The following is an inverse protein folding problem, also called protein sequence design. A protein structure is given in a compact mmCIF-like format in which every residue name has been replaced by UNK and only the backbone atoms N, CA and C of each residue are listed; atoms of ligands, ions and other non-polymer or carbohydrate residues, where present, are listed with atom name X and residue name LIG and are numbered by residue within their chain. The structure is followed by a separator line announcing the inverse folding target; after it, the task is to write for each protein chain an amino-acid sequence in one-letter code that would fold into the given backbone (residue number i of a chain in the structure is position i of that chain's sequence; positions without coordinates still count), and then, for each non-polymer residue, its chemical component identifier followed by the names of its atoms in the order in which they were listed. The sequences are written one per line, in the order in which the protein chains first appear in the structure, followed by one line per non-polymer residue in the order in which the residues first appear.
data_IF_208481509982
#
_entry.id   IF_208481509982
#
_cell.length_a   1.000
_cell.length_b   1.000
_cell.length_c   1.000
_cell.angle_alpha   90.00
_cell.angle_beta   90.00
_cell.angle_gamma   90.00
#
_symmetry.space_group_name_H-M   'P 1'
#
loop_
_entity.id
_entity.type
_entity.pdbx_description
1 polymer ?
#
# COMPACT_ATOMS: atom_id res chain seq x y z
N UNK A 1 13.70 25.17 1.26
CA UNK A 1 13.56 23.85 0.71
C UNK A 1 12.62 22.59 1.77
N UNK A 2 11.37 22.13 1.37
CA UNK A 2 10.90 21.52 2.43
C UNK A 2 11.45 19.95 2.04
N UNK A 3 12.13 19.34 3.08
CA UNK A 3 12.80 17.72 2.95
C UNK A 3 11.51 17.39 2.20
N UNK A 4 11.66 16.35 1.98
CA UNK A 4 10.72 15.29 1.00
C UNK A 4 10.51 14.25 2.42
N UNK A 5 9.13 14.39 2.86
CA UNK A 5 8.51 13.49 4.01
C UNK A 5 8.94 12.12 3.60
N UNK A 6 10.01 11.67 3.74
CA UNK A 6 10.18 10.22 3.60
C UNK A 6 8.83 9.61 4.90
N UNK A 7 8.35 8.27 4.00
CA UNK A 7 7.87 7.43 5.16
C UNK A 7 8.64 6.56 5.94
N UNK A 8 9.16 6.53 7.15
CA UNK A 8 9.35 5.58 7.37
C UNK A 8 9.28 4.02 7.01
N UNK A 9 9.55 3.29 7.45
CA UNK A 9 9.69 1.40 7.25
C UNK A 9 8.86 1.13 8.38
N UNK A 10 7.69 0.41 8.37
CA UNK A 10 7.12 -0.04 9.57
C UNK A 10 5.76 -0.55 8.94
N UNK A 11 4.86 -1.03 10.02
CA UNK A 11 3.64 -1.21 9.51
C UNK A 11 2.67 0.04 9.59
N UNK A 12 1.97 -0.58 8.97
CA UNK A 12 0.69 0.74 8.22
C UNK A 12 -0.58 0.32 7.96
N UNK A 13 -1.38 0.95 8.82
CA UNK A 13 -3.06 0.57 8.12
C UNK A 13 -3.50 1.89 7.01
N UNK A 14 -3.20 1.64 5.68
CA UNK A 14 -3.60 2.56 4.71
C UNK A 14 -5.35 2.73 4.65
N UNK A 15 -5.91 3.96 4.32
CA UNK A 15 -7.08 4.77 4.63
C UNK A 15 -7.35 5.16 2.56
N UNK A 16 -8.32 4.96 2.63
CA UNK A 16 -8.46 6.20 1.51
C UNK A 16 -9.46 7.19 1.90
N UNK A 17 -8.69 8.31 1.58
CA UNK A 17 -8.98 9.96 1.59
C UNK A 17 -10.29 9.78 1.33
N UNK A 18 -11.61 9.52 0.53
CA UNK A 18 -12.55 9.94 0.10
C UNK A 18 -13.28 8.93 0.80
N UNK A 19 -13.35 7.73 1.17
CA UNK A 19 -13.91 6.91 1.85
C UNK A 19 -14.10 6.75 3.50
N UNK A 20 -12.75 6.98 3.80
CA UNK A 20 -12.19 7.10 5.21
C UNK A 20 -12.38 5.20 5.41
N UNK A 21 -12.88 4.50 4.56
CA UNK A 21 -12.42 3.14 4.35
C UNK A 21 -11.04 2.87 4.51
N UNK A 22 -10.73 1.70 5.16
CA UNK A 22 -9.13 1.00 5.31
C UNK A 22 -9.15 0.36 3.45
N UNK A 23 -7.86 0.31 3.16
CA UNK A 23 -7.46 -0.68 2.32
C UNK A 23 -6.71 -1.76 2.47
N UNK A 24 -7.11 -2.86 1.81
CA UNK A 24 -6.48 -4.30 2.75
C UNK A 24 -7.29 -4.86 1.73
N UNK A 25 -6.67 -6.32 2.15
CA UNK A 25 -7.25 -7.68 2.46
C UNK A 25 -8.53 -7.98 3.27
N UNK A 26 -9.54 -8.42 2.79
CA UNK A 26 -10.49 -9.14 3.73
C UNK A 26 -9.87 -10.79 4.13
N UNK A 27 -9.98 -10.78 5.38
CA UNK A 27 -9.12 -12.33 6.21
C UNK A 27 -9.42 -13.59 5.17
N UNK A 28 -8.45 -14.04 4.56
CA UNK A 28 -9.22 -15.38 3.96
C UNK A 28 -7.20 -16.18 3.92
N UNK A 29 -7.86 -17.43 4.02
CA UNK A 29 -6.60 -17.89 4.41
C UNK A 29 -5.97 -19.11 3.07
N UNK A 30 -6.01 -18.43 2.23
CA UNK A 30 -6.01 -18.90 1.00
C UNK A 30 -4.75 -17.96 0.21
N UNK A 31 -3.23 -18.59 0.08
CA UNK A 31 -2.57 -18.59 -0.47
C UNK A 31 -2.98 -18.01 -2.06
N UNK A 32 -2.89 -16.92 -2.97
CA UNK A 32 -2.83 -16.57 -4.04
C UNK A 32 -3.04 -15.11 -4.81
N UNK A 33 -3.38 -15.09 -5.80
CA UNK A 33 -3.27 -13.74 -6.17
C UNK A 33 -4.58 -12.98 -5.52
N UNK A 34 -4.98 -12.10 -4.62
CA UNK A 34 -5.98 -11.68 -4.06
C UNK A 34 -5.94 -10.19 -4.14
N UNK A 35 -7.50 -9.79 -4.88
CA UNK A 35 -7.52 -8.40 -4.86
C UNK A 35 -7.21 -7.13 -3.58
N UNK A 36 -6.75 -6.29 -3.45
CA UNK A 36 -7.32 -5.44 -2.19
C UNK A 36 -8.49 -4.41 -2.68
N UNK A 37 -8.95 -4.24 -1.75
CA UNK A 37 -10.26 -3.83 -1.20
C UNK A 37 -10.51 -2.53 -0.31
N UNK A 38 -11.38 -2.02 -0.61
CA UNK A 38 -11.89 -1.11 0.07
C UNK A 38 -13.08 -1.96 1.45
N UNK A 39 -12.46 -1.42 2.81
CA UNK A 39 -12.91 -2.49 3.92
C UNK A 39 -13.39 -1.23 4.83
N UNK A 40 -14.72 -1.26 5.34
CA UNK A 40 -15.31 -0.17 6.19
C UNK A 40 -14.50 -0.84 7.88
N UNK A 41 -13.94 -1.56 8.22
CA UNK A 41 -13.43 -2.34 9.14
C UNK A 41 -12.44 -2.13 8.89
N UNK A 42 -11.39 -2.45 10.21
CA UNK A 42 -9.98 -2.42 10.30
C UNK A 42 -9.50 -3.81 9.56
N UNK A 43 -8.58 -4.49 8.36
CA UNK A 43 -7.95 -5.14 8.27
C UNK A 43 -7.18 -6.00 9.40
N UNK A 44 -7.30 -7.22 9.71
CA UNK A 44 -6.49 -8.05 10.73
C UNK A 44 -4.75 -7.83 10.28
N UNK A 45 -4.26 -7.68 9.04
CA UNK A 45 -3.09 -8.21 8.41
C UNK A 45 -2.88 -6.31 8.00
N UNK A 46 -1.78 -5.64 8.18
CA UNK A 46 -0.81 -4.07 8.51
C UNK A 46 -0.63 -4.58 6.92
N UNK A 47 -0.39 -3.19 6.41
CA UNK A 47 0.75 -2.79 5.13
C UNK A 47 2.23 -3.07 5.85
N UNK A 48 3.39 -4.06 5.35
CA UNK A 48 4.52 -4.11 5.68
C UNK A 48 5.24 -2.89 4.34
N UNK A 49 6.13 -1.79 4.57
CA UNK A 49 6.40 -0.45 3.91
C UNK A 49 8.08 -0.76 4.28
N UNK A 50 8.89 -0.82 3.60
CA UNK A 50 10.53 -0.91 3.49
C UNK A 50 10.67 0.02 2.78
N UNK A 51 11.86 1.14 2.87
CA UNK A 51 12.56 1.80 1.94
C UNK A 51 13.44 1.02 1.83
N UNK A 52 13.73 1.28 0.09
CA UNK A 52 14.98 0.75 -0.26
C UNK A 52 16.24 2.23 -0.50
N UNK A 53 17.43 1.91 -0.58
CA UNK A 53 18.43 2.18 -0.61
C UNK A 53 18.39 3.79 -1.41
N UNK A 54 17.53 3.15 -2.88
CA UNK A 54 17.69 4.24 -3.66
C UNK A 54 16.25 5.38 -3.43
N UNK A 55 15.54 5.26 -2.09
CA UNK A 55 14.92 5.84 -2.10
C UNK A 55 12.92 5.25 -2.45
N UNK A 56 13.45 4.57 -3.11
CA UNK A 56 11.81 3.59 -3.36
C UNK A 56 11.21 3.24 -2.30
N UNK A 57 10.43 2.25 -2.24
CA UNK A 57 9.98 1.48 -1.54
C UNK A 57 9.56 -0.08 -1.85
N UNK A 58 9.46 -0.98 -1.08
CA UNK A 58 8.56 -2.12 -0.89
C UNK A 58 7.49 -2.35 -0.05
N UNK A 59 5.95 -2.71 -1.10
CA UNK A 59 5.40 -2.69 -0.04
C UNK A 59 4.68 -4.17 -0.13
N UNK A 60 4.33 -4.54 0.78
CA UNK A 60 4.00 -6.20 1.59
C UNK A 60 2.86 -6.17 2.02
N UNK A 61 1.78 -7.03 2.42
CA UNK A 61 1.22 -7.85 3.11
C UNK A 61 1.25 -9.11 3.73
N UNK A 62 1.39 -9.70 4.92
CA UNK A 62 1.39 -10.89 5.22
C UNK A 62 2.57 -11.35 4.90
N UNK A 63 3.65 -10.37 4.44
CA UNK A 63 4.86 -10.87 4.28
C UNK A 63 5.03 -11.38 2.73
N UNK A 64 3.95 -11.12 1.41
CA UNK A 64 4.09 -11.19 0.00
C UNK A 64 4.08 -9.77 -0.58
N UNK A 65 4.45 -9.85 -1.55
CA UNK A 65 4.95 -8.50 -2.64
C UNK A 65 3.60 -8.01 -2.77
N UNK A 66 3.53 -6.55 -2.87
CA UNK A 66 1.93 -6.33 -3.55
C UNK A 66 2.43 -5.54 -5.06
N UNK A 67 1.19 -6.04 -5.70
CA UNK A 67 1.54 -5.83 -7.09
C UNK A 67 0.37 -4.68 -7.80
N UNK A 68 0.16 -3.88 -8.83
CA UNK A 68 -0.67 -3.02 -9.54
C UNK A 68 -0.35 -3.98 -11.04
N UNK A 69 -1.90 -4.31 -10.81
CA UNK A 69 -1.70 -4.53 -12.76
C UNK A 69 -2.55 -3.24 -13.22
N UNK A 70 -1.93 -2.90 -14.10
CA UNK A 70 -1.92 -1.47 -15.12
C UNK A 70 -3.12 -1.62 -16.32
N UNK A 71 -3.78 -3.09 -16.49
CA UNK A 71 -4.91 -3.13 -17.51
C UNK A 71 -6.05 -3.14 -16.64
N UNK A 72 -6.03 -3.32 -15.55
CA UNK A 72 -7.39 -3.18 -14.84
C UNK A 72 -7.47 -2.94 -13.10
N UNK A 73 -6.19 -1.62 -13.16
CA UNK A 73 -5.82 -1.03 -11.95
C UNK A 73 -6.41 -2.01 -10.33
N UNK A 74 -6.20 -3.05 -10.46
CA UNK A 74 -6.24 -4.02 -9.41
C UNK A 74 -4.70 -4.15 -8.98
N UNK A 75 -4.94 -4.08 -7.86
CA UNK A 75 -3.79 -3.84 -6.75
C UNK A 75 -3.89 -5.67 -6.19
N UNK A 76 -3.30 -6.52 -6.24
CA UNK A 76 -2.80 -8.00 -5.82
C UNK A 76 -1.84 -8.40 -4.93
N UNK A 77 -1.79 -9.20 -4.16
CA UNK A 77 -0.59 -10.27 -3.50
C UNK A 77 -0.12 -10.96 -4.63
N UNK A 78 1.17 -10.77 -4.99
CA UNK A 78 1.87 -11.46 -5.64
C UNK A 78 2.97 -12.16 -5.21
N UNK A 79 3.36 -13.53 -4.67
CA UNK A 79 4.87 -14.16 -4.21
C UNK A 79 6.18 -14.20 -4.71
N UNK A 80 5.56 -14.18 -6.38
CA UNK A 80 7.27 -14.10 -7.13
C UNK A 80 7.45 -12.35 -7.83
N UNK A 81 6.74 -11.38 -7.54
CA UNK A 81 6.80 -10.17 -7.69
C UNK A 81 7.46 -9.27 -6.68
N UNK A 82 8.85 -8.50 -7.85
CA UNK A 82 9.39 -7.26 -7.31
C UNK A 82 8.95 -6.59 -7.55
N UNK A 83 8.57 -5.22 -6.72
CA UNK A 83 7.98 -3.81 -7.37
C UNK A 83 8.69 -3.30 -6.44
N UNK A 84 9.04 -1.80 -7.43
CA UNK A 84 9.49 -0.63 -6.28
C UNK A 84 8.42 0.24 -6.63
N UNK A 85 7.82 0.60 -5.09
CA UNK A 85 6.84 1.89 -5.13
C UNK A 85 7.26 3.52 -4.81
N UNK A 86 6.69 4.31 -5.35
CA UNK A 86 7.28 5.45 -4.99
C UNK A 86 6.15 5.85 -4.21
N UNK A 87 6.34 6.20 -3.06
CA UNK A 87 5.71 7.28 -2.15
C UNK A 87 5.56 8.71 -2.46
N UNK A 88 4.48 9.00 -2.90
CA UNK A 88 4.43 10.98 -2.76
C UNK A 88 3.86 11.39 -1.98
N UNK A 89 3.86 12.60 -1.37
CA UNK A 89 3.53 13.28 -0.45
C UNK A 89 2.61 13.89 -0.99
N UNK A 90 0.90 13.91 -0.41
CA UNK A 90 -0.03 14.00 -0.87
C UNK A 90 0.47 15.94 -0.82
N UNK A 91 0.96 16.79 -0.57
CA UNK A 91 1.08 18.44 -0.42
C UNK A 91 2.13 18.58 -1.96
N UNK A 92 2.18 17.65 -3.12
CA UNK A 92 3.00 17.82 -3.93
C UNK A 92 2.13 16.94 -4.97
N UNK A 93 0.91 16.56 -5.11
CA UNK A 93 0.04 16.16 -6.14
C UNK A 93 -1.52 16.88 -6.30
N UNK A 94 -1.95 17.61 -7.73
CA UNK A 94 -3.18 18.28 -7.56
C UNK A 94 -4.34 16.80 -7.49
N UNK A 95 -4.66 16.12 -6.21
CA UNK A 95 -5.86 15.72 -6.18
C UNK A 95 -5.75 13.66 -6.20
N UNK A 96 -6.26 12.91 -5.43
CA UNK A 96 -6.50 11.66 -5.81
C UNK A 96 -5.20 10.52 -4.97
N UNK A 97 -5.01 10.87 -3.76
CA UNK A 97 -3.97 9.61 -3.06
C UNK A 97 -4.48 8.83 -2.09
N UNK A 98 -3.93 7.85 -1.52
CA UNK A 98 -4.46 7.15 -0.72
C UNK A 98 -3.09 7.65 0.97
N UNK A 99 -3.88 7.97 2.08
CA UNK A 99 -3.10 8.41 3.35
C UNK A 99 -2.91 6.68 4.03
N UNK A 100 -1.49 6.56 4.30
CA UNK A 100 -1.20 5.89 5.30
C UNK A 100 -1.35 6.87 6.84
N UNK A 101 -1.84 5.95 7.62
CA UNK A 101 -1.97 6.61 9.26
C UNK A 101 -1.08 5.90 9.52
N UNK A 102 -0.85 6.19 10.78
CA UNK A 102 0.20 5.47 12.23
C UNK A 102 -1.17 4.81 13.27
#
# INVERSE_FOLDING_TARGET
MTRPTILPPGSYFIKNDGTGQFIGQVKSALLGTKPIQSISEQPSLAWEIDQLDNGNYTIKVNGLPVVAIKSNLSVLINPTAHLEWRIVPRNTLNSGYLAAYT
#
